data_IF_084477666438
#
_entry.id   IF_084477666438
#
_cell.length_a   1.000
_cell.length_b   1.000
_cell.length_c   1.000
_cell.angle_alpha   90.00
_cell.angle_beta   90.00
_cell.angle_gamma   90.00
#
_symmetry.space_group_name_H-M   'P 1'
#
loop_
_entity.id
_entity.type
_entity.pdbx_description
1 polymer ?
#
# COMPACT_ATOMS: atom_id res chain seq x y z
N UNK A 1 10.55 -8.20 19.24
CA UNK A 1 11.63 -7.81 17.90
C UNK A 1 11.60 -8.75 17.10
N UNK A 2 11.66 -10.35 17.35
CA UNK A 2 11.54 -11.02 16.64
C UNK A 2 10.09 -11.59 15.72
N UNK A 3 9.34 -10.99 15.34
CA UNK A 3 8.00 -11.24 15.02
C UNK A 3 7.96 -10.12 13.36
N UNK A 4 9.19 -9.39 13.71
CA UNK A 4 9.06 -7.93 12.09
C UNK A 4 10.33 -8.65 11.52
N UNK A 5 10.60 -9.56 11.42
CA UNK A 5 12.12 -10.21 10.44
C UNK A 5 11.49 -10.02 8.87
N UNK A 6 11.97 -9.35 8.06
CA UNK A 6 11.28 -9.64 6.82
C UNK A 6 11.07 -11.01 6.12
N UNK A 7 11.85 -11.76 6.52
CA UNK A 7 12.14 -13.32 6.35
C UNK A 7 10.84 -14.06 7.03
N UNK A 8 10.64 -13.93 8.01
CA UNK A 8 9.08 -14.00 8.52
C UNK A 8 8.06 -13.59 7.72
N UNK A 9 7.61 -12.68 7.95
CA UNK A 9 6.41 -11.59 6.91
C UNK A 9 6.43 -11.82 5.50
N UNK A 10 7.64 -12.34 5.05
CA UNK A 10 7.24 -12.55 4.07
C UNK A 10 7.09 -13.95 3.33
N UNK A 11 7.10 -14.82 4.55
CA UNK A 11 6.97 -16.41 4.46
C UNK A 11 5.10 -16.18 5.01
N UNK A 12 4.42 -15.51 5.57
CA UNK A 12 3.24 -15.35 6.45
C UNK A 12 2.27 -15.00 4.89
N UNK A 13 2.72 -14.15 4.48
CA UNK A 13 2.31 -13.48 2.91
C UNK A 13 2.39 -14.78 2.04
N UNK A 14 3.62 -15.47 1.54
CA UNK A 14 3.37 -16.82 0.86
C UNK A 14 2.50 -17.67 0.97
N UNK A 15 2.43 -18.10 2.21
CA UNK A 15 1.63 -18.94 2.61
C UNK A 15 -0.12 -18.48 2.79
N UNK A 16 -0.15 -16.86 3.21
CA UNK A 16 -1.77 -16.63 3.18
C UNK A 16 -2.09 -16.79 1.37
N UNK A 17 -1.29 -16.60 0.51
CA UNK A 17 -1.48 -16.51 -1.25
C UNK A 17 -1.52 -18.02 -1.63
N UNK A 18 -0.70 -18.70 -1.26
CA UNK A 18 -0.99 -20.26 -1.45
C UNK A 18 -1.99 -20.88 -1.72
N UNK A 19 -2.36 -21.31 -2.98
CA UNK A 19 -3.64 -22.17 -3.36
C UNK A 19 -4.41 -20.92 -3.74
N UNK A 20 -4.16 -19.24 -3.92
CA UNK A 20 -4.75 -18.47 -4.17
C UNK A 20 -4.52 -17.12 -5.06
N UNK A 21 -3.04 -18.01 -5.95
CA UNK A 21 -2.10 -16.99 -6.52
C UNK A 21 -3.21 -16.46 -7.80
N UNK A 22 -3.84 -17.06 -8.07
CA UNK A 22 -4.94 -16.85 -9.28
C UNK A 22 -5.36 -15.52 -9.10
N UNK A 23 -6.88 -15.41 -8.19
CA UNK A 23 -7.74 -14.37 -8.03
C UNK A 23 -6.83 -12.79 -7.26
N UNK A 24 -5.61 -12.81 -7.14
CA UNK A 24 -4.44 -12.44 -6.16
C UNK A 24 -3.52 -11.76 -7.48
N UNK A 25 -3.39 -12.18 -8.59
CA UNK A 25 -2.53 -12.06 -9.81
C UNK A 25 -3.78 -11.16 -10.65
N UNK A 26 -5.22 -11.31 -10.26
CA UNK A 26 -6.30 -10.68 -11.12
C UNK A 26 -6.51 -9.08 -10.34
N UNK A 27 -5.76 -8.87 -9.17
CA UNK A 27 -6.26 -7.64 -8.37
C UNK A 27 -4.64 -7.14 -8.57
N UNK A 28 -3.77 -7.38 -8.92
CA UNK A 28 -2.33 -7.22 -9.09
C UNK A 28 -2.36 -6.65 -10.16
N UNK A 29 -2.77 -7.27 -11.53
CA UNK A 29 -2.88 -6.94 -12.82
C UNK A 29 -4.26 -5.78 -13.01
N UNK A 30 -5.22 -5.63 -12.42
CA UNK A 30 -6.11 -4.73 -12.37
C UNK A 30 -5.26 -3.19 -11.84
N UNK A 31 -4.61 -3.59 -10.78
CA UNK A 31 -4.44 -2.06 -10.10
C UNK A 31 -2.87 -2.21 -11.14
N UNK A 32 -2.22 -2.51 -11.83
CA UNK A 32 -1.08 -2.38 -12.69
C UNK A 32 -1.75 -1.51 -14.06
N UNK A 33 -3.12 -2.45 -14.23
CA UNK A 33 -3.35 -1.92 -15.73
C UNK A 33 -3.90 -0.13 -15.17
N UNK A 34 -4.80 -0.20 -14.06
CA UNK A 34 -5.12 0.80 -13.70
C UNK A 34 -4.31 2.26 -13.67
N UNK A 35 -2.78 1.63 -13.21
CA UNK A 35 -1.66 2.69 -13.26
C UNK A 35 -1.29 3.19 -14.22
N UNK A 36 -0.63 1.89 -14.89
CA UNK A 36 -0.60 2.15 -16.50
C UNK A 36 -1.09 2.95 -17.95
N UNK A 37 -2.50 2.55 -17.46
CA UNK A 37 -3.46 3.48 -18.57
C UNK A 37 -3.18 4.85 -18.08
N UNK A 38 -3.62 5.49 -17.05
CA UNK A 38 -3.77 6.80 -16.29
C UNK A 38 -2.28 7.14 -16.57
N UNK A 39 -1.52 6.61 -16.10
CA UNK A 39 0.26 7.23 -16.67
C UNK A 39 0.39 7.18 -18.16
N UNK A 40 0.02 6.45 -18.76
CA UNK A 40 -0.34 6.57 -20.32
C UNK A 40 -1.03 7.72 -20.88
N UNK A 41 -2.23 8.06 -20.22
CA UNK A 41 -3.15 9.30 -20.51
C UNK A 41 -2.19 10.70 -20.39
N UNK A 42 -1.13 10.58 -19.11
CA UNK A 42 -0.45 11.57 -18.29
C UNK A 42 0.50 11.91 -19.11
N UNK A 43 1.02 11.05 -20.00
CA UNK A 43 2.18 11.28 -21.22
C UNK A 43 1.92 12.13 -22.26
N UNK A 44 0.42 12.28 -22.34
CA UNK A 44 0.00 12.96 -24.09
C UNK A 44 -0.14 14.31 -23.52
N UNK A 45 0.24 14.86 -24.73
CA UNK A 45 0.71 16.59 -24.81
C UNK A 45 -1.17 17.42 -24.75
N UNK A 46 -0.74 18.47 -23.55
CA UNK A 46 -2.44 18.59 -23.45
C UNK A 46 -3.49 17.96 -22.92
N UNK A 47 -3.58 16.89 -22.66
CA UNK A 47 -4.30 16.22 -21.62
C UNK A 47 -3.54 15.39 -20.61
N UNK A 48 -2.26 15.60 -20.41
CA UNK A 48 -1.68 15.18 -19.06
C UNK A 48 -2.04 15.34 -18.15
N UNK A 49 -2.37 16.61 -17.86
CA UNK A 49 -3.12 16.56 -16.47
C UNK A 49 -4.07 16.03 -15.88
N UNK A 50 -5.37 15.81 -17.01
CA UNK A 50 -6.08 14.92 -16.63
C UNK A 50 -6.14 13.40 -16.44
N UNK A 51 -4.79 12.82 -16.36
CA UNK A 51 -4.21 11.46 -16.29
C UNK A 51 -3.20 11.52 -15.08
N UNK A 52 -2.80 12.84 -14.38
CA UNK A 52 -2.42 13.03 -13.36
C UNK A 52 -3.47 13.28 -12.30
N UNK A 53 -4.83 13.45 -12.59
CA UNK A 53 -6.03 13.95 -11.69
C UNK A 53 -6.70 12.31 -12.10
N UNK A 54 -6.54 11.33 -12.29
CA UNK A 54 -6.96 9.96 -12.59
C UNK A 54 -6.19 9.60 -11.34
N UNK A 55 -4.92 9.35 -11.71
CA UNK A 55 -3.66 8.37 -11.02
C UNK A 55 -3.68 8.85 -9.37
N UNK A 56 -4.27 10.48 -9.57
CA UNK A 56 -4.65 10.60 -7.81
C UNK A 56 -6.23 10.68 -7.00
N UNK A 57 -7.25 10.93 -8.15
CA UNK A 57 -8.07 10.54 -7.42
C UNK A 57 -9.29 9.03 -8.02
N UNK A 58 -8.77 8.28 -8.93
CA UNK A 58 -8.97 6.94 -9.10
C UNK A 58 -7.89 5.86 -9.00
N UNK A 59 -6.92 5.97 -9.12
CA UNK A 59 -5.32 4.96 -9.17
C UNK A 59 -5.26 5.36 -7.67
N UNK A 60 -4.98 6.12 -6.88
CA UNK A 60 -5.02 6.36 -5.65
C UNK A 60 -5.83 4.97 -5.03
N UNK A 61 -6.95 5.13 -5.08
CA UNK A 61 -8.55 4.46 -4.58
C UNK A 61 -8.18 2.93 -4.64
N UNK A 62 -7.71 2.61 -5.91
CA UNK A 62 -7.84 1.38 -6.37
C UNK A 62 -6.57 0.81 -5.77
N UNK A 63 -5.70 1.55 -5.48
CA UNK A 63 -4.41 0.97 -4.88
C UNK A 63 -4.90 0.68 -3.34
N UNK A 64 -5.44 1.59 -2.79
CA UNK A 64 -6.42 1.47 -1.88
C UNK A 64 -6.72 -0.18 -1.06
N UNK A 65 -7.33 0.12 -1.87
CA UNK A 65 -8.35 -1.17 -2.34
C UNK A 65 -7.77 -2.83 -1.98
N UNK A 66 -6.64 -2.27 -2.97
CA UNK A 66 -5.78 -3.42 -3.29
C UNK A 66 -5.36 -3.85 -1.69
N UNK A 67 -4.72 -2.92 -0.62
CA UNK A 67 -4.38 -2.74 0.68
C UNK A 67 -5.38 -3.74 1.47
N UNK A 68 -6.60 -3.29 1.41
CA UNK A 68 -7.99 -3.66 2.07
C UNK A 68 -7.96 -5.32 1.25
N UNK A 69 -7.79 -5.71 0.24
CA UNK A 69 -7.99 -7.08 -0.59
C UNK A 69 -7.24 -7.60 -0.12
N UNK A 70 -5.70 -7.74 -0.17
CA UNK A 70 -4.37 -8.44 0.27
C UNK A 70 -4.36 -8.62 1.83
N UNK A 71 -4.92 -7.94 2.48
CA UNK A 71 -5.37 -7.83 3.95
C UNK A 71 -6.05 -9.04 4.65
N UNK A 72 -7.26 -8.67 3.71
CA UNK A 72 -8.54 -9.91 3.79
C UNK A 72 -8.12 -11.20 3.89
N UNK A 73 -7.44 -11.55 2.69
CA UNK A 73 -6.65 -12.79 2.22
C UNK A 73 -5.39 -13.24 3.17
N UNK A 74 -4.74 -12.19 3.58
CA UNK A 74 -3.83 -12.21 4.68
C UNK A 74 -4.93 -13.61 6.16
N UNK A 75 -5.82 -12.29 6.51
CA UNK A 75 -7.11 -13.17 7.53
C UNK A 75 -7.79 -14.54 6.98
N UNK A 76 -7.14 -14.91 5.85
CA UNK A 76 -7.69 -16.07 5.38
C UNK A 76 -9.23 -15.73 4.66
N UNK A 77 -9.89 -14.47 4.70
CA UNK A 77 -10.86 -13.89 3.38
C UNK A 77 -10.75 -14.57 2.35
N UNK A 78 -11.23 -14.99 1.50
CA UNK A 78 -11.32 -14.68 -0.22
C UNK A 78 -10.93 -13.80 -1.07
N UNK A 79 -10.28 -13.52 -1.53
CA UNK A 79 -10.28 -12.11 -2.17
C UNK A 79 -11.19 -11.61 -3.25
N UNK A 80 -12.28 -11.05 -2.48
CA UNK A 80 -13.20 -10.57 -3.71
C UNK A 80 -12.87 -9.08 -4.19
N UNK A 81 -13.19 -9.12 -5.40
CA UNK A 81 -12.60 -7.78 -6.37
C UNK A 81 -13.68 -7.07 -5.74
N UNK A 82 -14.56 -6.55 -5.64
CA UNK A 82 -15.02 -5.36 -4.88
C UNK A 82 -14.43 -5.05 -4.11
N UNK A 83 -13.32 -5.08 -2.98
CA UNK A 83 -12.84 -4.68 -1.97
C UNK A 83 -11.79 -3.69 -2.68
N UNK A 84 -11.44 -3.85 -3.72
CA UNK A 84 -10.80 -2.88 -4.90
C UNK A 84 -11.29 -1.43 -4.94
N UNK A 85 -13.14 -1.12 -4.98
CA UNK A 85 -13.83 -0.23 -5.09
C UNK A 85 -14.80 0.19 -3.50
N UNK A 86 -14.08 -0.54 -2.88
CA UNK A 86 -14.62 -0.20 -1.06
C UNK A 86 -13.90 1.21 -0.76
N UNK A 87 -13.00 1.93 -0.59
CA UNK A 87 -12.85 2.80 -0.84
C UNK A 87 -13.43 4.16 -1.57
N UNK A 88 -14.44 4.14 -2.53
CA UNK A 88 -14.94 4.96 -2.51
C UNK A 88 -16.58 5.05 -2.20
N UNK A 89 -16.78 4.02 -0.91
CA UNK A 89 -17.76 4.17 -0.08
C UNK A 89 -17.61 5.18 0.62
N UNK A 90 -16.44 5.50 0.86
CA UNK A 90 -16.06 6.87 2.45
C UNK A 90 -15.26 7.72 1.68
N UNK A 91 -15.72 7.67 0.27
CA UNK A 91 -14.49 8.70 -1.07
C UNK A 91 -14.25 10.09 -0.11
N UNK A 92 -14.49 10.79 0.27
CA UNK A 92 -14.34 11.91 0.94
C UNK A 92 -13.39 11.78 2.61
N UNK A 93 -13.72 10.70 3.35
CA UNK A 93 -12.40 10.77 4.51
C UNK A 93 -11.11 10.20 4.25
N UNK A 94 -11.53 9.11 3.13
CA UNK A 94 -10.19 8.17 2.39
C UNK A 94 -9.40 9.34 1.88
N UNK A 95 -10.35 10.56 0.83
CA UNK A 95 -8.98 11.66 -0.07
C UNK A 95 -8.60 12.97 0.70
N UNK A 96 -9.19 12.77 1.97
CA UNK A 96 -8.36 13.89 3.01
C UNK A 96 -7.17 13.32 3.64
N UNK A 97 -7.57 11.47 4.07
CA UNK A 97 -6.39 10.93 4.31
C UNK A 97 -5.31 11.25 3.75
N UNK A 98 -5.53 10.59 2.15
CA UNK A 98 -4.36 10.66 0.89
C UNK A 98 -3.50 12.09 1.39
N UNK A 99 -4.86 13.04 1.15
CA UNK A 99 -4.15 14.74 0.39
C UNK A 99 -3.48 14.53 1.30
N UNK A 100 -3.57 14.90 2.83
CA UNK A 100 -2.63 15.06 4.16
C UNK A 100 -1.51 14.28 4.15
N UNK A 101 -1.23 13.04 3.90
CA UNK A 101 -0.28 12.57 4.13
C UNK A 101 0.56 12.64 2.86
N UNK A 102 -0.19 12.73 1.48
CA UNK A 102 1.27 13.93 0.34
C UNK A 102 1.37 15.25 1.00
N UNK A 103 0.68 16.22 1.21
CA UNK A 103 1.02 17.35 1.88
C UNK A 103 2.19 17.39 2.89
N UNK A 104 2.04 16.15 3.90
CA UNK A 104 2.93 16.13 4.90
C UNK A 104 4.48 15.53 4.59
N UNK A 105 4.40 14.72 3.53
CA UNK A 105 5.31 13.81 3.02
C UNK A 105 5.97 14.97 2.29
N UNK A 106 5.45 15.97 1.59
CA UNK A 106 5.87 17.21 0.23
C UNK A 106 6.79 17.66 1.32
N UNK A 107 5.99 18.09 2.35
CA UNK A 107 6.65 19.49 3.28
C UNK A 107 7.70 18.55 3.93
N UNK A 108 8.20 17.55 4.23
CA UNK A 108 9.18 16.74 4.93
C UNK A 108 10.30 16.79 3.88
N UNK A 109 9.95 16.51 2.60
CA UNK A 109 10.82 16.17 1.47
C UNK A 109 11.51 17.45 1.08
N UNK A 110 10.63 18.77 1.42
CA UNK A 110 11.37 19.77 1.10
C UNK A 110 12.90 20.49 1.83
N UNK A 111 12.61 20.07 3.63
CA UNK A 111 13.37 19.62 4.12
C UNK A 111 15.17 18.97 3.72
N UNK A 112 14.42 18.10 3.73
CA UNK A 112 15.69 16.84 3.76
C UNK A 112 14.71 15.85 2.71
N UNK A 113 15.66 14.98 2.18
CA UNK A 113 15.08 13.85 1.56
C UNK A 113 15.00 13.14 2.25
N UNK A 114 15.77 12.70 3.39
CA UNK A 114 16.12 11.45 4.19
C UNK A 114 14.72 11.77 5.42
N UNK A 115 14.29 13.04 5.83
CA UNK A 115 13.16 13.05 6.69
C UNK A 115 11.59 12.56 6.08
N UNK A 116 11.79 13.16 5.10
CA UNK A 116 10.75 12.99 4.00
C UNK A 116 10.57 10.98 3.68
N UNK A 117 11.57 10.36 3.64
CA UNK A 117 11.32 8.75 3.84
C UNK A 117 10.83 8.53 5.18
N UNK A 118 11.25 9.00 6.12
CA UNK A 118 11.50 8.22 7.74
C UNK A 118 10.05 8.90 7.84
N UNK A 119 9.07 9.37 7.43
CA UNK A 119 7.74 10.53 7.24
C UNK A 119 7.34 9.24 6.51
N UNK A 120 7.18 8.92 5.45
CA UNK A 120 6.26 8.35 4.41
C UNK A 120 6.01 6.91 5.21
N UNK A 121 7.27 6.68 5.64
CA UNK A 121 7.52 5.04 6.72
C UNK A 121 6.33 5.13 7.46
N UNK A 122 6.13 6.75 8.06
CA UNK A 122 5.67 6.72 9.52
C UNK A 122 4.13 6.75 9.32
N UNK A 123 3.98 6.82 8.17
CA UNK A 123 2.44 7.26 7.81
C UNK A 123 1.81 5.50 7.25
N UNK A 124 2.56 4.70 6.67
CA UNK A 124 2.49 3.88 5.69
C UNK A 124 0.83 2.82 6.27
N UNK A 125 1.13 3.14 7.40
CA UNK A 125 -0.22 2.35 8.60
C UNK A 125 -1.21 3.03 8.39
N UNK A 126 -1.73 4.08 7.89
CA UNK A 126 -2.79 5.29 8.00
C UNK A 126 -3.87 4.28 7.31
N UNK A 127 -3.84 3.74 5.94
CA UNK A 127 -4.96 3.30 5.52
C UNK A 127 -5.40 1.80 5.95
N UNK A 128 -5.20 1.12 6.48
CA UNK A 128 -5.25 -0.17 7.67
C UNK A 128 -6.34 0.69 8.72
N UNK A 129 -5.63 1.89 9.54
CA UNK A 129 -6.11 2.22 10.49
C UNK A 129 -7.13 3.20 9.97
N UNK A 130 -7.57 3.37 9.08
CA UNK A 130 -8.96 4.47 8.69
C UNK A 130 -10.02 3.22 8.00
N UNK A 131 -9.62 1.82 7.89
CA UNK A 131 -10.42 0.89 7.61
C UNK A 131 -10.91 0.57 8.58
N UNK A 132 -10.04 0.05 9.88
CA UNK A 132 -10.56 -0.66 10.81
C UNK A 132 -11.33 0.64 11.62
N UNK A 133 -10.94 1.95 11.67
CA UNK A 133 -11.63 2.69 12.55
C UNK A 133 -12.98 3.63 11.39
N UNK A 134 -13.89 3.65 11.03
CA UNK A 134 -14.61 4.38 10.16
C UNK A 134 -15.01 5.80 10.96
N UNK A 135 -15.08 5.94 12.24
CA UNK A 135 -15.16 7.36 12.84
C UNK A 135 -13.99 8.25 13.21
N UNK A 136 -12.93 7.62 12.70
CA UNK A 136 -11.54 7.96 12.73
C UNK A 136 -10.92 8.90 11.92
N UNK A 137 -10.68 10.19 11.90
CA UNK A 137 -10.63 11.20 10.60
C UNK A 137 -9.07 10.85 10.23
N UNK A 138 -8.96 10.97 8.92
CA UNK A 138 -7.65 11.19 7.84
C UNK A 138 -6.28 11.23 8.75
N UNK A 139 -6.53 12.59 9.68
CA UNK A 139 -5.27 13.17 10.76
C UNK A 139 -5.35 12.07 11.54
N UNK A 140 -6.27 11.87 12.60
CA UNK A 140 -6.32 11.06 13.32
C UNK A 140 -5.61 9.26 13.21
N UNK A 141 -6.01 9.57 12.00
CA UNK A 141 -5.53 7.95 11.68
C UNK A 141 -3.99 8.00 11.08
N UNK A 142 -3.21 9.36 10.82
CA UNK A 142 -1.69 9.79 10.81
C UNK A 142 -1.35 9.85 11.79
N UNK A 143 -1.89 10.03 12.53
CA UNK A 143 -1.04 10.45 13.77
C UNK A 143 -1.20 8.91 14.69
N UNK A 144 -2.20 8.31 14.77
CA UNK A 144 -2.35 7.00 15.27
C UNK A 144 -1.14 5.98 14.37
N UNK A 145 -1.03 6.06 13.09
CA UNK A 145 0.51 5.00 12.48
C UNK A 145 1.74 5.66 12.58
N UNK A 146 2.02 6.86 12.73
CA UNK A 146 3.00 7.44 13.61
C UNK A 146 3.31 7.14 14.76
N UNK A 147 2.49 6.87 15.88
CA UNK A 147 2.40 6.24 17.14
C UNK A 147 2.98 5.16 16.94
N UNK A 148 2.19 3.91 15.93
CA UNK A 148 2.28 2.65 16.33
C UNK A 148 3.81 2.41 15.58
N UNK A 149 3.95 3.10 14.51
CA UNK A 149 5.58 3.39 13.88
C UNK A 149 6.45 3.50 15.08
N UNK A 150 6.33 4.09 15.81
CA UNK A 150 8.07 4.50 16.76
C UNK A 150 8.28 3.25 16.95
N UNK A 151 9.88 2.59 16.80
CA UNK A 151 10.39 1.79 17.19
C UNK A 151 10.53 0.75 16.12
N UNK A 152 9.84 0.93 15.34
CA UNK A 152 9.50 -0.45 14.53
C UNK A 152 9.98 -0.06 12.28
N UNK A 153 9.76 1.55 12.66
CA UNK A 153 10.13 1.82 11.33
C UNK A 153 11.26 1.50 10.46
N UNK A 154 12.85 0.73 11.20
CA UNK A 154 13.61 0.29 10.41
C UNK A 154 13.21 -1.12 10.18
N UNK A 155 12.39 -1.79 10.93
CA UNK A 155 11.99 -3.33 10.63
C UNK A 155 10.67 -2.98 8.79
N UNK A 156 10.00 -1.60 9.25
CA UNK A 156 9.43 -1.81 7.79
C UNK A 156 10.04 -1.65 6.81
N UNK A 157 10.96 -0.40 7.25
CA UNK A 157 12.32 -0.32 5.75
C UNK A 157 13.08 -1.29 5.52
N UNK A 158 13.47 -2.36 6.15
CA UNK A 158 14.43 -3.48 5.83
C UNK A 158 13.12 -4.58 4.68
N UNK A 159 11.79 -4.44 5.67
CA UNK A 159 10.76 -5.18 4.57
C UNK A 159 10.43 -5.26 3.28
N UNK A 160 10.77 -3.59 3.13
CA UNK A 160 10.75 -2.86 1.88
C UNK A 160 11.79 -3.18 0.87
N UNK A 161 12.73 -2.80 1.55
CA UNK A 161 14.27 -3.20 1.06
C UNK A 161 14.64 -4.50 0.46
N UNK A 162 13.92 -5.57 1.09
CA UNK A 162 14.08 -7.49 0.86
C UNK A 162 13.30 -6.97 0.13
N UNK A 163 12.42 -6.90 -0.66
CA UNK A 163 11.50 -6.80 -2.18
C UNK A 163 12.58 -6.01 -3.07
N UNK A 164 13.59 -5.37 -3.39
CA UNK A 164 14.52 -4.36 -4.36
C UNK A 164 14.78 -5.47 -5.45
N UNK A 165 15.83 -6.70 -4.66
CA UNK A 165 15.93 -8.03 -5.57
C UNK A 165 14.78 -8.38 -6.73
N UNK A 166 13.23 -8.64 -6.12
CA UNK A 166 12.10 -9.29 -6.29
C UNK A 166 11.61 -8.33 -7.75
N UNK A 167 11.96 -6.85 -7.43
CA UNK A 167 11.48 -5.81 -7.95
C UNK A 167 12.11 -5.50 -9.37
N UNK A 168 13.90 -5.86 -8.97
CA UNK A 168 14.72 -5.86 -10.15
C UNK A 168 14.21 -6.96 -11.53
N UNK A 169 13.98 -8.68 -10.56
CA UNK A 169 13.75 -9.60 -11.16
C UNK A 169 12.55 -9.58 -12.34
N UNK A 170 11.61 -8.50 -11.89
CA UNK A 170 9.83 -8.39 -12.28
C UNK A 170 10.06 -7.61 -13.60
N UNK A 171 10.74 -6.70 -13.64
CA UNK A 171 11.41 -5.79 -14.80
C UNK A 171 11.40 -6.37 -15.86
N UNK A 172 12.61 -7.59 -15.88
CA UNK A 172 13.30 -8.63 -16.94
C UNK A 172 12.33 -9.31 -17.49
N UNK A 173 10.80 -9.47 -17.54
CA UNK A 173 9.58 -9.99 -18.59
C UNK A 173 8.89 -8.55 -18.73
N UNK A 174 9.39 -7.63 -19.08
CA UNK A 174 8.90 -6.46 -19.71
C UNK A 174 7.92 -5.57 -18.57
N UNK A 175 8.30 -6.00 -16.91
CA UNK A 175 7.21 -5.76 -15.93
C UNK A 175 6.14 -6.65 -15.89
N UNK A 176 6.02 -7.71 -16.51
CA UNK A 176 4.92 -8.50 -16.35
C UNK A 176 5.09 -9.39 -14.60
N UNK A 177 6.45 -9.31 -14.20
CA UNK A 177 6.13 -10.04 -13.03
C UNK A 177 5.89 -8.91 -11.71
N UNK A 178 5.47 -7.63 -11.78
CA UNK A 178 4.76 -6.88 -10.77
C UNK A 178 3.52 -7.43 -10.82
N UNK A 179 3.04 -8.31 -11.66
CA UNK A 179 1.58 -8.87 -11.35
C UNK A 179 1.48 -10.05 -10.16
N UNK A 180 2.25 -10.69 -9.68
CA UNK A 180 2.87 -11.37 -8.85
C UNK A 180 3.50 -10.68 -7.62
N UNK A 181 4.39 -9.60 -7.88
CA UNK A 181 5.06 -9.02 -6.58
C UNK A 181 4.41 -8.29 -5.82
N UNK A 182 3.02 -7.36 -6.73
CA UNK A 182 2.50 -6.49 -5.66
C UNK A 182 1.65 -7.43 -4.72
N UNK A 183 0.55 -8.58 -5.19
CA UNK A 183 0.55 -9.28 -4.46
C UNK A 183 0.83 -9.86 -3.05
N UNK A 184 2.05 -10.15 -3.20
CA UNK A 184 3.44 -10.10 -2.23
C UNK A 184 3.74 -9.70 -1.56
N UNK A 185 4.26 -8.18 -1.87
CA UNK A 185 4.00 -6.95 -1.24
C UNK A 185 3.38 -6.31 -0.18
N UNK A 186 2.14 -5.85 -1.00
CA UNK A 186 0.69 -5.86 -0.14
C UNK A 186 0.41 -6.63 0.72
N UNK A 187 0.47 -8.25 0.57
CA UNK A 187 0.17 -8.74 2.04
C UNK A 187 1.25 -9.35 3.06
N UNK A 188 2.55 -9.01 2.44
CA UNK A 188 3.83 -8.92 3.38
C UNK A 188 3.47 -7.67 4.08
N UNK A 189 3.10 -6.46 3.71
CA UNK A 189 2.76 -4.99 4.45
C UNK A 189 1.26 -5.32 5.27
N UNK A 190 0.51 -6.06 5.21
CA UNK A 190 -0.68 -6.39 5.49
C UNK A 190 -0.13 -7.61 7.05
N UNK A 191 0.50 -8.02 6.72
CA UNK A 191 1.65 -8.98 7.80
C UNK A 191 2.38 -8.10 8.82
N UNK A 192 3.30 -6.93 8.27
CA UNK A 192 3.43 -6.15 9.33
C UNK A 192 2.60 -5.36 9.99
N UNK A 193 1.15 -5.04 9.61
CA UNK A 193 0.75 -4.37 10.07
C UNK A 193 -0.36 -5.39 11.29
N UNK A 194 -0.41 -6.22 11.05
CA UNK A 194 -1.24 -7.37 12.00
C UNK A 194 -0.04 -7.27 13.19
N UNK A 195 1.21 -7.74 13.30
CA UNK A 195 2.12 -7.99 14.02
C UNK A 195 2.01 -6.61 14.74
N UNK A 196 2.40 -5.18 13.89
CA UNK A 196 2.66 -3.88 14.53
C UNK A 196 0.89 -3.89 15.69
N UNK A 197 -0.37 -3.97 15.45
CA UNK A 197 -1.12 -4.18 16.37
C UNK A 197 -1.10 -4.87 17.09
N UNK A 198 -0.37 -6.09 17.43
CA UNK A 198 -0.19 -6.74 18.50
C UNK A 198 1.05 -6.35 19.82
N UNK A 199 1.67 -5.72 19.52
CA UNK A 199 2.56 -4.80 19.86
C UNK A 199 2.65 -3.35 20.56
N UNK A 200 1.13 -3.05 19.81
CA UNK A 200 0.30 -1.87 20.48
C UNK A 200 -0.41 -1.66 21.53
N UNK A 201 -1.33 -2.83 21.65
CA UNK A 201 -2.25 -3.12 22.10
C UNK A 201 -1.89 -3.80 23.61
#
# INVERSE_FOLDING_TARGET
MENFRPTLLRRQALDALRGRWTPAAIAGLAMFVTIAVFSGIAQIPYVGFVGNLLNLFVGAFVCMGGYFLFWDMLRGEDADMKKLGEPFGDYARYLIGIVLMGIYTFLWSLLLLVPGIIKSISYSMTYYIMRENPGMSGEQAIQRSMAMMRGHKMQYFLLILSFIGWAILALIPAGLGFIWLIPYMYTAQAAFYEELKKDYE
#
